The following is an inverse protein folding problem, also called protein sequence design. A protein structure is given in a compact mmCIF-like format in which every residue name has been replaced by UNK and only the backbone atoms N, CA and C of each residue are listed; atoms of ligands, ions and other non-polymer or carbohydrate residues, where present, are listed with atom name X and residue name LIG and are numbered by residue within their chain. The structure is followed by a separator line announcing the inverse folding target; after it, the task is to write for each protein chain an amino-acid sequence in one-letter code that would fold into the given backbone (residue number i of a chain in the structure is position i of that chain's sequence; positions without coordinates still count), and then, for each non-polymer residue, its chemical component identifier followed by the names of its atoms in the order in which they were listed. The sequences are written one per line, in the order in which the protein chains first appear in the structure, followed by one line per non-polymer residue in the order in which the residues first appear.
data_IF_590695639567
#
_entry.id   IF_590695639567
#
_cell.length_a   1.000
_cell.length_b   1.000
_cell.length_c   1.000
_cell.angle_alpha   90.00
_cell.angle_beta   90.00
_cell.angle_gamma   90.00
#
_symmetry.space_group_name_H-M   'P 1'
#
loop_
_entity.id
_entity.type
_entity.pdbx_description
1 polymer ?
#
# COMPACT_ATOMS: atom_id res chain seq x y z
N UNK A 1 44.11 -10.04 -58.54
CA UNK A 1 43.15 -10.46 -57.52
C UNK A 1 43.87 -10.26 -55.78
N UNK A 2 43.34 -9.08 -55.34
CA UNK A 2 43.81 -10.04 -53.49
C UNK A 2 43.21 -8.27 -53.18
N UNK A 3 41.86 -8.37 -52.15
CA UNK A 3 41.58 -7.82 -50.69
C UNK A 3 42.18 -7.11 -50.66
N UNK A 4 41.34 -6.19 -50.01
CA UNK A 4 40.12 -6.40 -48.98
C UNK A 4 39.43 -5.13 -48.39
N UNK A 5 39.01 -4.52 -47.94
CA UNK A 5 37.63 -3.60 -47.16
C UNK A 5 37.93 -3.50 -45.43
N UNK A 6 38.45 -2.74 -44.82
CA UNK A 6 37.96 -1.83 -43.55
C UNK A 6 38.34 -0.57 -43.78
N UNK A 7 37.46 0.36 -43.22
CA UNK A 7 36.21 0.90 -42.28
C UNK A 7 36.01 2.07 -41.55
N UNK A 8 34.91 2.34 -41.66
CA UNK A 8 34.81 3.67 -41.47
C UNK A 8 33.43 4.00 -40.66
N UNK A 9 33.22 3.37 -39.09
CA UNK A 9 31.59 3.24 -38.39
C UNK A 9 31.75 4.76 -38.20
N UNK A 10 30.48 5.37 -38.32
CA UNK A 10 29.71 6.94 -37.73
C UNK A 10 29.39 5.97 -36.34
N UNK A 11 29.88 6.65 -35.11
CA UNK A 11 28.60 6.44 -33.88
C UNK A 11 27.95 7.82 -33.77
N UNK A 12 26.21 7.35 -33.41
CA UNK A 12 25.68 8.63 -33.30
C UNK A 12 25.64 8.89 -31.46
N UNK A 13 25.70 9.51 -30.92
CA UNK A 13 25.69 9.71 -29.25
C UNK A 13 23.87 9.69 -29.23
N UNK A 14 23.60 8.58 -28.37
CA UNK A 14 22.13 8.97 -28.30
C UNK A 14 21.94 9.36 -26.54
N UNK A 15 20.92 10.47 -26.54
CA UNK A 15 20.88 10.98 -25.44
C UNK A 15 20.06 10.24 -25.17
N UNK A 16 20.22 9.77 -23.68
CA UNK A 16 19.06 8.81 -22.98
C UNK A 16 18.32 10.21 -22.14
N UNK A 17 17.13 10.34 -23.17
CA UNK A 17 15.85 10.77 -21.95
C UNK A 17 15.48 9.67 -21.22
N UNK A 18 15.57 10.31 -19.77
CA UNK A 18 15.08 9.92 -18.41
C UNK A 18 13.77 9.85 -18.28
N UNK A 19 13.10 9.07 -19.31
CA UNK A 19 11.29 8.88 -18.59
C UNK A 19 11.12 8.29 -17.37
N UNK A 20 10.93 9.33 -16.56
CA UNK A 20 10.47 8.53 -15.46
C UNK A 20 9.32 7.86 -15.25
N UNK A 21 9.22 7.38 -15.66
CA UNK A 21 7.78 5.56 -15.33
C UNK A 21 6.69 5.90 -13.90
N UNK A 22 5.59 7.00 -14.17
CA UNK A 22 5.03 6.79 -13.05
C UNK A 22 4.98 5.24 -12.60
N UNK A 23 5.55 4.77 -11.45
CA UNK A 23 5.56 3.32 -10.97
C UNK A 23 3.11 3.00 -10.73
N UNK A 24 3.02 2.07 -11.77
CA UNK A 24 1.70 1.96 -11.69
C UNK A 24 2.24 0.36 -10.32
N UNK A 25 1.53 1.03 -9.33
CA UNK A 25 1.35 0.32 -8.57
C UNK A 25 0.32 -0.91 -8.22
N UNK A 26 0.73 -2.15 -7.86
CA UNK A 26 -0.35 -3.34 -7.97
C UNK A 26 -1.74 -2.95 -7.69
N UNK A 27 -2.53 -3.11 -8.49
CA UNK A 27 -3.96 -2.67 -7.64
C UNK A 27 -4.27 -3.57 -6.21
N UNK A 28 -4.32 -3.23 -5.12
CA UNK A 28 -5.17 -4.14 -3.93
C UNK A 28 -6.20 -4.53 -3.86
N UNK A 29 -7.11 -4.72 -5.07
CA UNK A 29 -7.81 -5.74 -4.82
C UNK A 29 -7.81 -6.76 -4.73
N UNK A 30 -8.70 -7.65 -3.65
CA UNK A 30 -8.42 -9.14 -2.82
C UNK A 30 -9.34 -8.73 -1.49
N UNK A 31 -9.39 -10.12 -1.38
CA UNK A 31 -9.50 -10.35 0.07
C UNK A 31 -8.16 -11.14 1.00
N UNK A 32 -8.93 -10.31 1.89
CA UNK A 32 -7.10 -10.23 2.83
C UNK A 32 -7.19 -10.62 4.39
N UNK A 33 -6.92 -11.90 4.88
CA UNK A 33 -6.93 -11.98 6.09
C UNK A 33 -5.96 -11.23 7.33
N UNK A 34 -6.08 -10.90 8.27
CA UNK A 34 -5.16 -10.40 9.28
C UNK A 34 -4.85 -11.40 9.94
N UNK A 35 -2.97 -11.28 9.87
CA UNK A 35 -2.13 -12.19 10.61
C UNK A 35 -1.84 -11.91 11.87
N UNK A 36 -1.41 -10.85 11.93
CA UNK A 36 -1.03 -9.81 13.30
C UNK A 36 -1.26 -8.54 13.00
N UNK A 37 -1.49 -7.48 13.95
CA UNK A 37 -2.12 -6.46 14.67
C UNK A 37 -1.14 -5.77 15.42
N UNK A 38 -0.85 -4.40 15.28
CA UNK A 38 -0.05 -3.76 16.51
C UNK A 38 -1.03 -2.48 16.83
N UNK A 39 -1.35 -2.39 17.76
CA UNK A 39 -2.00 -0.81 17.94
C UNK A 39 -1.34 0.25 19.01
N UNK A 40 -0.57 1.22 18.91
CA UNK A 40 -0.02 2.16 20.06
C UNK A 40 1.37 1.25 20.55
N UNK A 41 1.94 0.85 19.63
CA UNK A 41 2.67 -0.14 20.11
C UNK A 41 2.58 -1.48 21.37
N UNK A 42 1.27 -2.35 21.36
CA UNK A 42 1.08 -2.76 22.05
C UNK A 42 0.15 -4.07 21.12
N UNK A 43 0.62 -5.40 21.05
CA UNK A 43 -0.50 -6.46 20.15
C UNK A 43 -1.59 -5.75 20.90
N UNK A 44 -2.25 -6.39 19.08
CA UNK A 44 -3.74 -6.15 18.90
C UNK A 44 -4.19 -7.71 18.70
N UNK A 45 -4.66 -8.49 19.37
CA UNK A 45 -4.79 -9.95 18.96
C UNK A 45 -5.86 -9.84 18.04
N UNK A 46 -5.64 -10.70 16.55
CA UNK A 46 -6.76 -10.99 15.25
C UNK A 46 -7.86 -10.77 15.68
N UNK A 47 -7.65 -12.11 17.15
CA UNK A 47 -9.34 -12.62 17.58
C UNK A 47 -10.01 -11.11 17.56
N UNK A 48 -9.94 -10.24 17.98
CA UNK A 48 -10.66 -9.12 18.31
C UNK A 48 -10.95 -7.79 16.49
N UNK A 49 -10.59 -9.08 15.52
CA UNK A 49 -11.34 -8.82 14.25
C UNK A 49 -12.81 -9.54 14.13
N UNK A 50 -13.07 -10.60 14.86
CA UNK A 50 -14.18 -11.35 15.07
C UNK A 50 -14.40 -12.49 13.79
N UNK A 51 -12.87 -12.58 13.10
CA UNK A 51 -12.88 -13.47 12.24
C UNK A 51 -12.85 -12.78 10.41
N UNK A 52 -13.23 -11.29 11.14
CA UNK A 52 -13.53 -10.43 9.18
C UNK A 52 -12.10 -10.49 8.57
N UNK A 53 -12.14 -10.39 7.33
CA UNK A 53 -10.91 -10.45 6.37
C UNK A 53 -11.33 -8.94 5.52
N UNK A 54 -10.66 -8.02 5.52
CA UNK A 54 -10.63 -7.17 4.49
C UNK A 54 -11.07 -7.45 3.13
N UNK A 55 -12.10 -6.92 2.37
CA UNK A 55 -12.16 -6.80 0.98
C UNK A 55 -11.86 -5.79 0.51
N UNK A 56 -10.97 -5.53 -0.30
CA UNK A 56 -10.31 -4.36 -1.52
C UNK A 56 -11.20 -4.83 -2.70
N UNK A 57 -11.80 -3.84 -3.33
CA UNK A 57 -12.15 -3.70 -4.65
C UNK A 57 -10.72 -3.63 -5.32
N UNK A 58 -11.27 -2.53 -6.45
CA UNK A 58 -10.44 -0.97 -6.89
C UNK A 58 -10.97 0.16 -6.63
N UNK A 59 -11.53 0.44 -5.87
CA UNK A 59 -12.19 1.59 -5.24
C UNK A 59 -12.86 1.62 -3.98
N UNK A 60 -13.46 0.31 -3.45
CA UNK A 60 -14.07 0.06 -2.17
C UNK A 60 -13.08 -0.99 -1.14
N UNK A 61 -13.30 -0.56 0.07
CA UNK A 61 -13.40 -1.13 1.22
C UNK A 61 -14.52 -2.00 1.90
N UNK A 62 -14.27 -3.17 2.76
CA UNK A 62 -15.03 -3.55 3.75
C UNK A 62 -14.48 -4.25 4.95
N UNK A 63 -14.44 -4.08 5.61
CA UNK A 63 -14.01 -5.17 7.05
C UNK A 63 -14.89 -4.44 7.98
N UNK A 64 -14.73 -5.74 8.77
CA UNK A 64 -15.47 -6.04 10.00
C UNK A 64 -17.01 -5.32 10.33
N UNK A 65 -17.92 -4.86 9.21
CA UNK A 65 -19.00 -4.14 9.31
C UNK A 65 -18.91 -2.72 8.76
N UNK A 66 -17.56 -2.11 8.87
CA UNK A 66 -17.20 -0.74 8.37
C UNK A 66 -16.83 -0.91 6.70
N UNK A 67 -17.45 0.29 5.94
CA UNK A 67 -17.12 0.25 4.44
C UNK A 67 -17.40 1.70 3.85
N UNK A 68 -16.78 1.77 2.91
CA UNK A 68 -16.11 2.99 1.95
C UNK A 68 -15.44 2.70 0.96
N UNK A 69 -14.55 4.30 0.41
CA UNK A 69 -13.64 3.81 -0.46
C UNK A 69 -12.48 4.10 0.09
N UNK A 70 -11.46 4.13 -0.88
CA UNK A 70 -9.94 4.44 -0.56
C UNK A 70 -9.42 5.35 -2.36
N UNK A 71 -8.50 5.53 -2.07
CA UNK A 71 -7.97 6.24 -3.21
C UNK A 71 -6.23 5.66 -2.49
N UNK A 72 -4.96 4.92 -3.65
CA UNK A 72 -3.95 5.04 -3.49
C UNK A 72 -3.13 5.98 -4.12
N UNK A 73 -2.16 6.54 -3.24
CA UNK A 73 -0.90 7.75 -3.91
C UNK A 73 0.38 7.14 -3.80
N UNK A 74 0.95 8.22 -4.13
CA UNK A 74 1.92 8.09 -4.47
C UNK A 74 2.73 9.05 -3.01
N UNK A 75 3.98 7.99 -2.41
CA UNK A 75 4.27 8.47 -1.12
C UNK A 75 5.88 8.19 -0.29
N UNK A 76 6.42 9.12 -0.84
CA UNK A 76 7.92 8.89 -0.41
C UNK A 76 8.51 7.50 -0.69
N UNK A 77 8.50 6.47 -1.51
CA UNK A 77 9.13 5.33 -2.05
C UNK A 77 7.94 3.87 -1.07
N UNK A 78 7.05 4.49 -0.49
CA UNK A 78 6.22 3.56 0.00
C UNK A 78 4.88 3.81 -0.65
N UNK A 79 3.32 2.93 -0.61
CA UNK A 79 2.55 3.27 -1.31
C UNK A 79 1.28 4.29 -0.30
N UNK A 80 1.17 5.19 -0.47
CA UNK A 80 0.19 6.02 0.27
C UNK A 80 -1.38 5.66 0.15
N UNK A 81 -2.21 5.82 0.92
CA UNK A 81 -3.88 5.43 0.87
C UNK A 81 -4.22 6.24 1.86
N UNK A 82 -5.15 6.74 1.23
CA UNK A 82 -6.39 7.81 1.98
C UNK A 82 -7.71 7.21 2.19
N UNK A 83 -8.49 6.54 3.16
CA UNK A 83 -9.44 5.81 3.24
C UNK A 83 -10.63 6.80 3.71
N UNK A 84 -11.78 6.55 3.14
CA UNK A 84 -13.08 7.24 3.09
C UNK A 84 -13.77 6.18 3.81
N UNK A 85 -14.40 6.46 5.15
CA UNK A 85 -15.52 5.70 5.95
C UNK A 85 -16.94 6.09 5.38
N UNK A 86 -17.67 5.01 4.94
CA UNK A 86 -19.04 5.90 4.18
C UNK A 86 -20.12 5.28 5.68
N UNK A 87 -19.70 4.05 5.82
CA UNK A 87 -20.62 3.72 7.32
C UNK A 87 -20.16 2.79 7.75
N UNK A 88 -20.18 2.44 9.49
CA UNK A 88 -19.57 2.15 10.52
C UNK A 88 -18.70 3.04 11.01
N UNK A 89 -17.91 2.13 12.52
CA UNK A 89 -17.01 2.92 13.19
C UNK A 89 -16.15 4.40 12.41
N UNK A 90 -15.81 4.05 11.27
CA UNK A 90 -15.55 5.59 10.46
C UNK A 90 -16.03 6.06 9.93
N UNK A 91 -17.56 5.77 9.54
CA UNK A 91 -18.53 7.19 9.31
C UNK A 91 -18.10 8.32 9.16
N UNK A 92 -17.57 8.84 7.85
CA UNK A 92 -17.39 10.57 8.06
C UNK A 92 -16.18 10.81 7.86
N UNK A 93 -15.20 9.65 8.28
CA UNK A 93 -13.53 9.95 8.57
C UNK A 93 -12.95 9.79 7.20
N UNK A 94 -11.74 10.49 6.97
CA UNK A 94 -10.61 10.31 6.32
C UNK A 94 -9.79 9.38 7.26
N UNK A 95 -8.96 8.65 7.21
CA UNK A 95 -8.25 7.76 7.72
C UNK A 95 -6.87 7.88 6.56
N UNK A 96 -5.63 8.32 7.10
CA UNK A 96 -4.26 8.32 6.15
C UNK A 96 -3.87 7.70 6.93
N UNK A 97 -3.26 6.11 5.65
CA UNK A 97 -2.50 5.15 5.79
C UNK A 97 -1.31 5.15 4.49
N UNK A 98 -0.50 4.18 5.24
CA UNK A 98 0.40 3.63 4.11
C UNK A 98 0.63 2.41 3.81
N UNK A 99 0.82 1.99 2.69
CA UNK A 99 0.92 0.24 2.58
C UNK A 99 1.84 -0.47 1.71
N UNK A 100 2.34 -1.54 2.21
CA UNK A 100 3.48 -1.90 0.89
C UNK A 100 2.47 -3.84 0.82
N UNK A 101 2.75 -3.68 -0.74
CA UNK A 101 2.62 -5.17 -1.10
C UNK A 101 3.56 -5.87 -1.69
N UNK A 102 3.68 -6.94 -1.19
CA UNK A 102 4.56 -8.18 -1.75
C UNK A 102 4.00 -9.74 -1.75
N UNK A 103 3.58 -9.53 -3.22
CA UNK A 103 2.77 -10.77 -3.59
C UNK A 103 1.35 -11.06 -2.83
N UNK A 104 1.55 -11.54 -2.07
CA UNK A 104 0.12 -12.47 -1.10
C UNK A 104 0.55 -12.02 0.17
N UNK A 105 1.43 -10.70 0.80
CA UNK A 105 1.24 -10.35 1.61
C UNK A 105 0.99 -8.80 1.47
N UNK A 106 -0.11 -8.22 2.02
CA UNK A 106 -0.05 -6.73 2.59
C UNK A 106 0.13 -6.67 3.92
N UNK A 107 0.81 -5.32 4.18
CA UNK A 107 1.12 -4.37 5.09
C UNK A 107 0.18 -3.13 4.79
N UNK A 108 -0.52 -2.56 5.87
CA UNK A 108 -1.47 -1.48 6.00
C UNK A 108 -0.85 -0.84 7.43
N UNK A 109 0.01 0.40 7.65
CA UNK A 109 -0.49 1.30 8.85
C UNK A 109 -1.64 2.55 8.49
N UNK A 110 -2.17 2.32 9.58
CA UNK A 110 -3.39 3.37 9.72
C UNK A 110 -3.15 4.24 10.93
N UNK A 111 -3.26 6.17 10.42
CA UNK A 111 -3.69 6.50 11.28
C UNK A 111 -5.11 6.44 11.79
N UNK A 112 -5.56 5.58 12.92
CA UNK A 112 -6.55 5.64 13.42
C UNK A 112 -6.91 7.35 14.30
N UNK A 113 -6.25 7.55 14.56
CA UNK A 113 -6.34 8.99 15.80
C UNK A 113 -6.24 10.36 14.58
N UNK A 114 -6.07 11.45 16.01
CA UNK A 114 -5.74 12.82 15.35
C UNK A 114 -4.20 12.47 14.97
N UNK A 115 -3.19 12.82 13.59
CA UNK A 115 -2.50 13.27 13.32
C UNK A 115 -2.17 13.30 12.03
N UNK A 116 -1.12 12.71 11.07
CA UNK A 116 -0.45 13.10 10.28
C UNK A 116 -0.22 11.59 9.32
N UNK A 117 -0.28 11.27 8.34
CA UNK A 117 -0.18 9.83 7.54
C UNK A 117 1.31 8.95 8.44
N UNK A 118 1.22 8.01 8.69
CA UNK A 118 2.32 7.45 8.86
C UNK A 118 3.36 7.75 8.12
N UNK A 119 4.36 7.75 8.47
CA UNK A 119 6.21 7.56 7.30
C UNK A 119 6.88 6.36 7.43
N UNK A 120 6.69 5.35 8.22
CA UNK A 120 6.32 3.73 7.86
C UNK A 120 5.90 3.25 8.89
N UNK A 121 6.63 1.94 8.75
CA UNK A 121 5.64 0.57 9.06
C UNK A 121 5.47 0.12 10.64
N UNK A 122 5.37 1.24 11.50
CA UNK A 122 5.42 1.04 12.97
C UNK A 122 4.31 1.67 13.56
N UNK A 123 4.04 1.76 14.76
CA UNK A 123 3.01 1.45 16.01
C UNK A 123 3.48 1.95 16.89
N UNK A 124 3.96 3.45 16.88
CA UNK A 124 5.01 3.85 18.08
C UNK A 124 3.99 3.62 19.53
N UNK A 125 4.26 3.46 20.78
CA UNK A 125 4.26 2.89 21.82
C UNK A 125 2.73 4.82 22.20
N UNK A 126 1.61 4.26 22.88
CA UNK A 126 0.52 5.24 23.09
C UNK A 126 -0.06 5.97 21.85
N UNK A 127 0.03 5.75 20.46
CA UNK A 127 -0.01 5.90 19.36
C UNK A 127 -1.51 5.72 18.82
N UNK A 128 -2.02 6.27 18.17
CA UNK A 128 -3.45 5.99 17.84
C UNK A 128 -3.25 4.67 15.81
N UNK A 129 -2.31 4.61 15.74
CA UNK A 129 -1.37 4.03 14.98
C UNK A 129 -1.67 2.65 14.92
N UNK A 130 -2.44 1.96 14.16
CA UNK A 130 -2.50 0.49 13.59
C UNK A 130 -1.41 0.11 12.56
N UNK A 131 -0.76 -1.26 12.99
CA UNK A 131 -0.39 -1.52 12.31
C UNK A 131 -0.72 -2.98 12.26
N UNK A 132 -1.03 -3.08 10.40
CA UNK A 132 -1.80 -4.41 10.53
C UNK A 132 -1.35 -5.31 8.91
N UNK A 133 -0.54 -6.64 9.77
CA UNK A 133 -0.60 -7.61 8.19
C UNK A 133 -1.61 -8.55 7.95
N UNK A 134 -1.74 -8.57 6.98
CA UNK A 134 -2.41 -9.52 5.94
C UNK A 134 -1.70 -10.66 5.00
N UNK A 135 -2.47 -11.74 5.00
CA UNK A 135 -2.12 -12.88 3.29
C UNK A 135 -3.75 -12.65 3.27
N UNK A 136 -3.48 -12.84 1.58
CA UNK A 136 -4.39 -12.92 0.57
C UNK A 136 -4.73 -14.43 0.77
N UNK A 137 -6.36 -13.98 1.34
CA UNK A 137 -7.03 -15.29 1.02
C UNK A 137 -7.21 -16.21 -0.44
N UNK A 138 -7.47 -17.40 -0.11
CA UNK A 138 -7.98 -18.23 -1.17
C UNK A 138 -9.42 -18.10 -1.52
#
# INVERSE_FOLDING_TARGET
MMRGLIGGSLLPVLLAACSTTREVFPPLAGHWLPQSAVLGGQDFPVSNFDGAALNLTTESYEFAGDWGTYVLLDWDGSGGMDIHGVHGPNAGRTIPAIYELDWDQLVICYQLGAGDRPEGFESPAGSQVLLVRYSRGL
#
